data_IF_050592332713
#
_entry.id   IF_050592332713
#
_cell.length_a   1.000
_cell.length_b   1.000
_cell.length_c   1.000
_cell.angle_alpha   90.00
_cell.angle_beta   90.00
_cell.angle_gamma   90.00
#
_symmetry.space_group_name_H-M   'P 1'
#
loop_
_entity.id
_entity.type
_entity.pdbx_description
1 polymer ?
#
# COMPACT_ATOMS: atom_id res chain seq x y z
N UNK A 1 -5.04 10.90 11.35
CA UNK A 1 -3.69 12.50 11.08
C UNK A 1 -4.01 13.81 11.38
N UNK A 2 -5.38 14.17 11.44
CA UNK A 2 -5.82 15.31 11.62
C UNK A 2 -5.67 15.64 13.13
N UNK A 3 -5.64 14.55 14.29
CA UNK A 3 -5.77 14.65 15.37
C UNK A 3 -4.43 15.42 16.14
N UNK A 4 -3.38 14.90 15.54
CA UNK A 4 -2.01 15.29 16.23
C UNK A 4 -1.46 16.08 15.36
N UNK A 5 -1.40 15.96 13.80
CA UNK A 5 -0.33 16.64 13.02
C UNK A 5 -1.35 17.69 12.50
N UNK A 6 -0.56 18.88 12.71
CA UNK A 6 -0.82 20.37 11.41
C UNK A 6 -1.27 20.05 9.95
N UNK A 7 -1.92 21.52 9.70
CA UNK A 7 -2.60 20.94 8.47
C UNK A 7 -1.85 20.96 7.55
N UNK A 8 -0.70 21.71 7.24
CA UNK A 8 -0.15 22.36 6.29
C UNK A 8 0.39 20.90 5.36
N UNK A 9 0.92 20.03 6.24
CA UNK A 9 2.17 18.82 5.97
C UNK A 9 0.77 18.08 5.06
N UNK A 10 -0.44 17.99 5.85
CA UNK A 10 -1.59 16.68 5.29
C UNK A 10 -1.81 17.60 4.06
N UNK A 11 -1.81 19.04 3.69
CA UNK A 11 -2.55 20.06 2.31
C UNK A 11 -1.48 19.29 1.44
N UNK A 12 -0.52 19.52 1.65
CA UNK A 12 0.63 19.39 0.36
C UNK A 12 0.80 17.46 0.47
N UNK A 13 0.44 16.68 0.76
CA UNK A 13 0.53 15.62 0.59
C UNK A 13 -0.66 14.74 -0.66
N UNK A 14 -0.87 15.44 -1.48
CA UNK A 14 -1.68 15.12 -2.09
C UNK A 14 -1.70 14.03 -3.32
N UNK A 15 -0.80 12.72 -2.41
CA UNK A 15 -0.70 11.45 -3.13
C UNK A 15 -0.86 10.39 -1.93
N UNK A 16 -1.22 9.35 -2.80
CA UNK A 16 -1.78 8.05 -1.24
C UNK A 16 0.19 7.96 -1.16
N UNK A 17 1.65 7.84 -2.13
CA UNK A 17 2.89 8.25 -1.71
C UNK A 17 3.00 9.31 -0.23
N UNK A 18 2.74 10.40 -0.93
CA UNK A 18 3.26 11.39 -0.33
C UNK A 18 2.67 11.10 1.23
N UNK A 19 1.44 11.23 1.43
CA UNK A 19 0.52 10.44 2.96
C UNK A 19 1.48 9.47 3.84
N UNK A 20 2.41 8.40 3.05
CA UNK A 20 2.45 7.79 3.54
C UNK A 20 3.92 8.02 4.06
N UNK A 21 4.84 9.29 3.65
CA UNK A 21 6.17 9.57 3.76
C UNK A 21 6.02 10.59 4.54
N UNK A 22 4.91 11.24 4.86
CA UNK A 22 5.03 12.16 6.21
C UNK A 22 6.00 11.47 7.75
N UNK A 23 6.92 12.56 7.99
CA UNK A 23 8.18 12.43 8.67
C UNK A 23 7.15 12.72 10.20
N UNK A 24 6.52 11.47 10.69
CA UNK A 24 5.11 11.38 11.77
C UNK A 24 6.39 11.75 13.49
N UNK A 25 7.54 11.56 13.13
CA UNK A 25 8.76 11.78 14.36
C UNK A 25 8.75 13.56 14.15
N UNK A 26 8.90 14.09 13.47
CA UNK A 26 9.39 15.05 13.31
C UNK A 26 8.44 16.36 14.04
N UNK A 27 8.74 16.43 15.57
CA UNK A 27 7.90 17.04 16.46
C UNK A 27 7.58 18.83 15.49
N UNK A 28 8.03 19.17 14.84
CA UNK A 28 7.72 20.71 14.40
C UNK A 28 6.29 20.55 13.29
N UNK A 29 6.05 19.43 12.99
CA UNK A 29 4.78 18.86 12.30
C UNK A 29 3.46 18.73 13.06
N UNK A 30 4.17 18.49 14.92
CA UNK A 30 2.86 18.27 15.46
C UNK A 30 1.68 19.56 15.95
N UNK A 31 0.93 19.26 16.09
CA UNK A 31 0.04 19.74 17.04
C UNK A 31 0.69 20.35 18.79
N UNK A 32 0.19 21.67 19.13
CA UNK A 32 0.43 21.66 20.42
C UNK A 32 -0.19 20.54 21.22
N UNK A 33 0.03 20.12 22.19
CA UNK A 33 -0.19 19.39 23.68
C UNK A 33 -1.54 19.70 24.10
N UNK A 34 -2.16 21.25 23.96
CA UNK A 34 -3.47 21.29 24.55
C UNK A 34 -4.61 21.50 23.26
N UNK A 35 -3.91 21.27 22.23
CA UNK A 35 -4.87 21.19 20.60
C UNK A 35 -5.21 19.52 20.60
N UNK A 36 -4.31 18.72 21.29
CA UNK A 36 -4.50 17.83 21.30
C UNK A 36 -6.36 17.12 20.87
N UNK A 37 -7.10 16.75 20.05
CA UNK A 37 -8.12 16.30 20.59
C UNK A 37 -8.37 14.98 21.19
N UNK A 38 -9.33 14.55 22.05
CA UNK A 38 -9.36 13.27 22.11
C UNK A 38 -10.31 12.26 21.96
N UNK A 39 -11.33 13.32 21.34
CA UNK A 39 -12.65 12.99 20.81
C UNK A 39 -13.48 13.63 21.93
N UNK A 40 -15.38 12.94 21.75
CA UNK A 40 -16.22 13.64 22.16
C UNK A 40 -16.31 12.88 23.81
N UNK A 41 -16.32 11.75 23.61
CA UNK A 41 -16.80 10.80 25.01
C UNK A 41 -15.05 10.59 25.88
N UNK A 42 -13.94 10.96 25.59
CA UNK A 42 -12.89 10.84 26.57
C UNK A 42 -12.69 12.38 26.55
N UNK A 43 -12.70 13.67 25.69
CA UNK A 43 -13.23 14.95 26.55
C UNK A 43 -14.04 15.00 27.77
N UNK A 44 -15.10 14.83 27.59
CA UNK A 44 -16.18 14.74 28.29
C UNK A 44 -15.91 14.27 29.61
N UNK A 45 -15.69 13.02 30.04
CA UNK A 45 -15.03 12.07 30.83
C UNK A 45 -13.42 12.57 31.58
N UNK A 46 -12.63 13.38 30.96
CA UNK A 46 -11.70 14.03 31.37
C UNK A 46 -12.09 15.38 32.12
N UNK A 47 -12.89 16.11 31.66
CA UNK A 47 -14.05 17.86 31.79
C UNK A 47 -14.48 17.34 33.13
N UNK A 48 -15.58 16.04 33.09
CA UNK A 48 -16.19 15.54 34.31
C UNK A 48 -14.82 15.28 35.48
N UNK A 49 -14.13 14.67 35.42
CA UNK A 49 -13.00 14.27 36.57
C UNK A 49 -11.60 15.19 36.83
N UNK A 50 -11.70 16.25 36.36
CA UNK A 50 -11.23 17.85 36.41
C UNK A 50 -12.43 18.12 37.29
N UNK A 51 -13.39 18.48 37.11
CA UNK A 51 -14.44 19.18 38.11
C UNK A 51 -14.65 18.78 39.34
N UNK A 52 -14.21 17.68 39.59
CA UNK A 52 -14.39 16.59 41.32
C UNK A 52 -12.97 16.49 41.24
N UNK A 53 -12.15 17.28 40.99
CA UNK A 53 -10.67 17.31 41.30
C UNK A 53 -9.73 15.59 41.65
N UNK A 54 -10.36 15.25 40.90
CA UNK A 54 -9.91 13.86 40.89
C UNK A 54 -8.46 13.83 39.57
N UNK A 55 -8.42 14.70 38.77
CA UNK A 55 -7.39 14.35 38.03
C UNK A 55 -7.10 16.01 37.52
N UNK A 56 -6.03 16.60 37.88
CA UNK A 56 -5.12 17.63 37.94
C UNK A 56 -4.50 17.88 36.32
N UNK A 57 -4.86 19.24 36.04
CA UNK A 57 -4.19 19.90 34.59
C UNK A 57 -3.32 19.35 34.58
N UNK A 58 -1.99 18.88 34.99
CA UNK A 58 -0.95 17.87 35.08
C UNK A 58 -1.48 16.98 34.17
N UNK A 59 -1.92 15.91 34.52
CA UNK A 59 -2.37 14.66 34.43
C UNK A 59 -3.06 14.50 33.38
N UNK A 60 -4.16 15.81 32.93
CA UNK A 60 -4.30 15.42 31.91
C UNK A 60 -3.58 15.85 30.72
N UNK A 61 -2.75 16.88 30.89
CA UNK A 61 -1.87 17.44 29.97
C UNK A 61 -0.83 15.66 29.39
N UNK A 62 0.01 15.37 30.33
CA UNK A 62 -0.08 14.04 30.42
C UNK A 62 -0.34 13.03 29.80
N UNK A 63 -1.91 12.62 29.44
CA UNK A 63 -2.74 12.04 29.17
C UNK A 63 -2.42 11.95 27.34
N UNK A 64 -2.73 13.51 27.80
CA UNK A 64 -2.62 13.88 25.78
C UNK A 64 -1.66 13.88 25.46
N UNK A 65 -0.35 14.00 26.30
CA UNK A 65 0.91 13.66 25.50
C UNK A 65 1.16 12.07 24.88
N UNK A 66 0.78 11.21 25.87
CA UNK A 66 0.78 9.92 26.01
C UNK A 66 0.57 9.48 24.48
N UNK A 67 -1.02 9.42 24.50
CA UNK A 67 -2.34 9.41 23.28
C UNK A 67 -1.19 10.04 22.25
N UNK A 68 -0.99 11.19 22.10
CA UNK A 68 -0.42 11.77 20.47
C UNK A 68 0.73 10.49 20.68
N UNK A 69 2.25 9.72 21.31
CA UNK A 69 2.83 9.19 20.94
C UNK A 69 2.26 7.98 20.80
N UNK A 70 1.57 7.54 21.26
CA UNK A 70 0.74 5.95 20.74
C UNK A 70 0.27 6.01 19.34
N UNK A 71 -0.52 7.28 18.86
CA UNK A 71 -0.68 7.43 17.70
C UNK A 71 0.19 7.34 17.11
N UNK A 72 1.44 8.23 17.20
CA UNK A 72 2.28 8.57 16.17
C UNK A 72 3.08 7.07 15.92
N UNK A 73 3.43 6.21 17.33
CA UNK A 73 4.05 4.95 16.70
C UNK A 73 3.65 3.99 15.98
N UNK A 74 1.63 4.08 16.29
CA UNK A 74 1.50 3.07 15.45
C UNK A 74 1.18 3.26 14.08
N UNK A 75 1.19 4.73 13.78
CA UNK A 75 0.87 5.04 12.45
C UNK A 75 2.27 4.83 11.66
N UNK A 76 3.35 5.06 12.27
CA UNK A 76 4.76 5.02 11.77
C UNK A 76 4.88 3.01 11.50
N UNK A 77 3.79 2.48 12.37
CA UNK A 77 3.91 0.98 12.36
C UNK A 77 3.43 0.48 10.80
N UNK A 78 2.75 1.37 10.75
CA UNK A 78 1.31 1.29 9.61
C UNK A 78 2.23 1.89 8.21
N UNK A 79 3.11 2.82 7.90
CA UNK A 79 3.62 3.19 7.44
C UNK A 79 4.86 2.79 6.79
N UNK A 80 5.23 1.98 8.20
CA UNK A 80 6.86 0.88 8.00
C UNK A 80 5.96 0.25 6.92
N UNK A 81 4.73 -0.90 7.46
CA UNK A 81 4.28 -1.90 7.34
C UNK A 81 3.55 -1.61 6.14
N UNK A 82 3.26 -0.59 4.93
CA UNK A 82 2.33 -0.41 3.86
C UNK A 82 2.80 -1.07 2.99
N UNK A 83 2.15 -2.04 1.33
CA UNK A 83 2.75 -2.81 0.96
C UNK A 83 3.17 -1.78 0.18
N UNK A 84 2.65 -0.69 -0.49
CA UNK A 84 3.52 0.18 -1.52
C UNK A 84 4.86 0.73 -1.15
N UNK A 85 5.39 0.47 0.26
CA UNK A 85 6.91 0.65 0.60
C UNK A 85 7.68 -0.69 0.26
N UNK A 86 6.82 -2.10 0.05
CA UNK A 86 7.93 -2.86 -0.39
C UNK A 86 7.89 -3.08 -2.66
N UNK A 87 9.19 -2.96 -3.03
CA UNK A 87 9.46 -2.57 -4.38
C UNK A 87 8.66 -3.60 -5.03
N UNK A 88 8.99 -4.85 -4.29
CA UNK A 88 7.86 -6.15 -5.61
C UNK A 88 6.28 -5.02 -5.60
N UNK A 89 5.69 -5.18 -4.95
CA UNK A 89 4.08 -4.50 -4.77
C UNK A 89 4.14 -3.69 -5.71
N UNK A 90 5.14 -2.16 -5.53
CA UNK A 90 5.44 -1.00 -6.42
C UNK A 90 5.62 -1.69 -7.81
N UNK A 91 6.46 -2.63 -8.30
CA UNK A 91 6.72 -3.29 -9.26
C UNK A 91 5.68 -3.65 -10.50
N UNK A 92 4.59 -4.63 -8.97
CA UNK A 92 3.87 -5.24 -10.12
C UNK A 92 2.55 -4.40 -10.49
N UNK A 93 2.90 -2.91 -10.29
CA UNK A 93 1.63 -1.70 -11.38
C UNK A 93 1.87 -2.33 -12.99
N UNK A 94 3.22 -3.39 -13.71
CA UNK A 94 2.81 -3.88 -14.62
C UNK A 94 2.40 -4.21 -14.79
N UNK A 95 1.78 -4.95 -14.30
CA UNK A 95 0.21 -6.00 -14.66
C UNK A 95 -1.26 -5.71 -14.87
N UNK A 96 -1.49 -3.74 -14.84
CA UNK A 96 -2.54 -2.78 -14.79
C UNK A 96 -2.56 -3.17 -16.27
N UNK A 97 -3.54 -3.86 -16.90
CA UNK A 97 -3.68 -4.06 -18.50
C UNK A 97 -3.87 -2.62 -19.10
N UNK A 98 -4.23 -1.63 -18.82
CA UNK A 98 -3.91 -0.26 -19.33
C UNK A 98 -2.31 0.01 -19.07
N UNK A 99 -1.40 -0.45 -18.26
CA UNK A 99 0.29 0.24 -18.12
C UNK A 99 0.71 -0.34 -19.47
N UNK A 100 0.10 -1.91 -19.24
CA UNK A 100 0.69 -3.16 -20.07
C UNK A 100 0.14 -2.68 -21.83
N UNK A 101 -1.01 -1.72 -21.86
CA UNK A 101 -1.40 -1.24 -23.34
C UNK A 101 -0.38 0.03 -23.75
N UNK A 102 -0.01 0.62 -22.91
CA UNK A 102 -0.06 2.31 -23.67
C UNK A 102 1.81 2.30 -22.93
N UNK A 103 2.36 1.48 -22.10
CA UNK A 103 3.88 1.91 -22.07
C UNK A 103 4.52 0.45 -21.46
N UNK A 104 4.63 -0.02 -22.51
CA UNK A 104 5.58 -1.63 -22.62
C UNK A 104 6.58 -1.21 -22.22
N UNK A 105 8.04 -0.68 -22.70
CA UNK A 105 9.04 -0.08 -21.80
C UNK A 105 9.32 -0.42 -20.27
N UNK A 106 8.36 0.97 -19.71
CA UNK A 106 8.03 0.98 -18.20
C UNK A 106 7.51 -0.20 -17.45
N UNK A 107 6.38 -1.07 -18.10
CA UNK A 107 6.35 -2.53 -17.27
C UNK A 107 7.13 -3.51 -17.63
N UNK A 108 8.57 -3.61 -18.72
CA UNK A 108 9.21 -4.73 -18.35
C UNK A 108 10.61 -4.29 -18.54
N UNK A 109 10.65 -2.84 -17.41
CA UNK A 109 11.49 -2.56 -16.58
C UNK A 109 11.35 -3.03 -15.25
N UNK A 110 10.02 -2.45 -15.08
CA UNK A 110 9.13 -3.16 -13.61
C UNK A 110 8.84 -4.74 -13.37
N UNK A 111 8.92 -5.49 -14.87
CA UNK A 111 9.14 -7.03 -14.45
C UNK A 111 10.32 -7.77 -14.37
N UNK A 112 11.63 -6.78 -14.86
CA UNK A 112 12.86 -6.97 -14.63
C UNK A 112 12.79 -6.75 -13.00
N UNK A 113 12.72 -6.09 -12.75
CA UNK A 113 12.77 -5.65 -10.94
C UNK A 113 11.89 -6.89 -10.18
N UNK A 114 11.15 -7.13 -10.48
CA UNK A 114 9.91 -8.51 -9.78
C UNK A 114 10.90 -9.93 -9.78
N UNK A 115 11.60 -10.22 -11.60
CA UNK A 115 12.43 -11.13 -11.45
C UNK A 115 13.48 -11.45 -10.64
N UNK A 116 14.35 -9.79 -10.69
CA UNK A 116 15.42 -10.13 -9.83
C UNK A 116 15.42 -10.09 -8.40
N UNK A 117 13.77 -10.00 -7.89
CA UNK A 117 13.14 -10.64 -6.87
C UNK A 117 12.79 -11.87 -6.24
N UNK A 118 12.10 -12.24 -7.11
CA UNK A 118 11.94 -13.74 -7.34
C UNK A 118 12.96 -14.74 -7.26
N UNK A 119 14.05 -14.18 -8.14
CA UNK A 119 15.89 -14.94 -8.03
C UNK A 119 16.32 -14.81 -6.76
N UNK A 120 16.36 -13.59 -5.87
CA UNK A 120 17.08 -13.77 -4.80
C UNK A 120 15.88 -13.82 -3.92
N UNK A 121 15.17 -14.69 -4.01
CA UNK A 121 13.98 -15.43 -3.27
C UNK A 121 13.92 -16.71 -3.71
N UNK A 122 14.79 -18.03 -4.59
CA UNK A 122 14.84 -19.05 -5.09
C UNK A 122 13.53 -19.08 -5.77
N UNK A 123 12.46 -18.25 -6.24
CA UNK A 123 11.46 -18.85 -6.53
C UNK A 123 11.29 -18.98 -7.90
N UNK A 124 12.27 -18.62 -8.79
CA UNK A 124 12.20 -18.57 -10.41
C UNK A 124 14.40 -18.85 -10.57
N UNK A 125 14.24 -19.72 -11.62
CA UNK A 125 15.76 -19.87 -11.99
C UNK A 125 16.05 -18.41 -12.36
N UNK A 126 17.53 -18.75 -12.88
CA UNK A 126 18.03 -17.32 -13.01
C UNK A 126 17.84 -16.74 -15.01
N UNK A 127 17.84 -17.82 -15.54
CA UNK A 127 17.29 -17.73 -16.60
C UNK A 127 15.85 -17.24 -17.16
N UNK A 128 15.95 -15.63 -16.86
CA UNK A 128 14.66 -14.96 -16.69
C UNK A 128 14.37 -14.52 -18.65
N UNK A 129 15.40 -14.44 -19.48
CA UNK A 129 14.94 -13.59 -20.52
C UNK A 129 13.79 -14.32 -21.70
N UNK A 130 13.78 -15.67 -21.20
CA UNK A 130 12.04 -15.92 -21.81
C UNK A 130 11.11 -15.60 -21.17
N UNK A 131 11.25 -15.35 -20.31
CA UNK A 131 10.03 -14.45 -19.20
C UNK A 131 9.85 -13.24 -19.88
N UNK A 132 10.96 -12.59 -20.22
CA UNK A 132 11.08 -11.38 -20.68
C UNK A 132 10.75 -11.18 -21.69
N UNK A 133 10.93 -12.10 -22.81
CA UNK A 133 10.21 -11.96 -24.36
C UNK A 133 8.92 -12.41 -24.03
N UNK A 134 8.48 -13.13 -23.49
CA UNK A 134 7.16 -13.94 -23.35
C UNK A 134 6.43 -12.41 -22.61
N UNK A 135 6.42 -11.63 -21.86
CA UNK A 135 5.96 -10.59 -21.28
C UNK A 135 6.04 -9.27 -22.28
N UNK A 136 7.29 -9.02 -23.00
CA UNK A 136 7.24 -8.13 -24.01
C UNK A 136 5.89 -8.22 -25.15
N UNK A 137 5.90 -9.62 -25.78
CA UNK A 137 5.42 -10.15 -26.88
C UNK A 137 4.00 -9.93 -26.17
N UNK A 138 3.55 -9.80 -24.94
CA UNK A 138 2.04 -9.96 -24.44
C UNK A 138 1.91 -8.49 -24.30
N UNK A 139 2.78 -7.46 -24.40
CA UNK A 139 2.73 -6.05 -24.05
C UNK A 139 2.67 -5.61 -25.24
N UNK A 140 2.75 -6.03 -26.70
CA UNK A 140 2.59 -5.65 -28.08
C UNK A 140 1.14 -6.43 -28.22
N UNK A 141 0.74 -7.28 -27.92
CA UNK A 141 -0.83 -7.79 -28.01
C UNK A 141 -1.50 -7.26 -26.71
N UNK A 142 -1.26 -7.05 -26.11
CA UNK A 142 -2.37 -6.03 -25.14
C UNK A 142 -2.44 -4.91 -26.00
N UNK A 143 -1.57 -4.09 -25.99
CA UNK A 143 -1.35 -2.62 -26.83
C UNK A 143 -2.60 -2.85 -27.69
N UNK A 144 -2.47 -4.02 -28.69
CA UNK A 144 -3.59 -3.92 -29.81
C UNK A 144 -5.29 -4.54 -29.48
N UNK A 145 -5.25 -4.29 -27.99
CA UNK A 145 -6.51 -4.86 -27.39
C UNK A 145 -7.11 -4.08 -26.94
N UNK A 146 -8.21 -3.19 -26.97
CA UNK A 146 -9.43 -2.35 -26.96
C UNK A 146 -9.43 -2.34 -25.14
N UNK A 147 -9.94 -3.88 -24.83
CA UNK A 147 -10.40 -4.21 -23.71
C UNK A 147 -9.13 -3.86 -22.32
N UNK A 148 -7.79 -3.78 -22.92
CA UNK A 148 -6.99 -3.46 -22.11
C UNK A 148 -6.84 -1.93 -21.75
N UNK A 149 -6.99 -1.28 -22.96
CA UNK A 149 -7.00 0.46 -22.78
C UNK A 149 -7.94 0.91 -21.81
N UNK A 150 -9.29 0.31 -22.22
CA UNK A 150 -10.69 0.56 -21.54
C UNK A 150 -10.76 0.33 -20.35
N UNK A 151 -9.98 -0.78 -20.05
CA UNK A 151 -10.02 -1.20 -18.73
C UNK A 151 -10.72 -0.06 -17.57
N UNK A 152 -11.19 -0.51 -16.67
CA UNK A 152 -12.41 -0.08 -15.91
C UNK A 152 -12.15 -1.18 -14.46
N UNK A 153 -10.93 -0.54 -13.41
CA UNK A 153 -10.84 -1.47 -12.11
C UNK A 153 -11.82 -1.17 -11.03
N UNK A 154 -13.20 -0.73 -11.62
CA UNK A 154 -14.36 -0.65 -10.58
C UNK A 154 -15.59 -1.82 -11.48
N UNK A 155 -15.39 -1.61 -12.99
CA UNK A 155 -16.28 -2.47 -13.61
C UNK A 155 -15.98 -3.74 -13.98
N UNK A 156 -14.50 -3.99 -14.37
CA UNK A 156 -14.33 -4.84 -15.34
C UNK A 156 -13.43 -5.44 -13.87
N UNK A 157 -13.11 -7.09 -15.08
CA UNK A 157 -12.76 -8.01 -14.25
C UNK A 157 -10.84 -8.34 -14.41
N UNK A 158 -9.91 -7.92 -13.70
CA UNK A 158 -8.41 -8.29 -13.78
C UNK A 158 -8.29 -9.82 -14.38
N UNK A 159 -9.08 -10.62 -13.79
CA UNK A 159 -8.37 -11.87 -14.21
C UNK A 159 -9.09 -12.72 -15.33
N UNK A 160 -10.46 -11.81 -15.99
CA UNK A 160 -10.60 -11.87 -17.96
C UNK A 160 -9.50 -12.03 -18.19
N UNK A 161 -8.42 -10.61 -18.19
CA UNK A 161 -7.99 -9.93 -19.10
C UNK A 161 -6.57 -10.71 -18.79
N UNK A 162 -6.34 -11.45 -17.53
CA UNK A 162 -4.91 -11.97 -17.52
C UNK A 162 -5.52 -13.56 -17.93
N UNK A 163 -5.98 -14.14 -18.10
CA UNK A 163 -6.86 -15.57 -18.64
C UNK A 163 -6.46 -15.62 -20.04
N UNK A 164 -6.33 -14.62 -20.89
CA UNK A 164 -5.73 -14.39 -22.18
C UNK A 164 -4.09 -14.69 -22.20
N UNK A 165 -3.90 -14.77 -21.04
CA UNK A 165 -2.14 -15.05 -20.81
C UNK A 165 -2.11 -16.33 -20.69
N UNK A 166 -3.28 -16.86 -20.08
CA UNK A 166 -2.71 -18.58 -19.41
C UNK A 166 -3.23 -19.44 -20.50
N UNK A 167 -4.20 -18.70 -21.49
CA UNK A 167 -4.75 -19.23 -22.27
C UNK A 167 -3.82 -20.07 -23.03
N UNK A 168 -2.65 -19.32 -23.86
CA UNK A 168 -1.49 -19.24 -24.97
C UNK A 168 -0.47 -20.21 -23.81
N UNK A 169 -0.33 -21.17 -25.01
CA UNK A 169 1.01 -21.72 -24.73
C UNK A 169 2.53 -21.17 -24.37
N UNK A 170 2.18 -20.36 -25.47
CA UNK A 170 3.44 -19.02 -26.25
C UNK A 170 4.02 -18.13 -25.24
N UNK A 171 2.59 -18.02 -23.67
CA UNK A 171 2.69 -17.22 -22.28
C UNK A 171 3.10 -18.20 -21.35
N UNK A 172 3.36 -19.36 -21.21
CA UNK A 172 3.58 -20.12 -20.28
C UNK A 172 4.36 -20.05 -19.26
N UNK A 173 5.19 -19.48 -19.29
CA UNK A 173 6.40 -19.03 -18.57
C UNK A 173 6.31 -17.78 -17.63
N UNK A 174 6.18 -16.73 -18.28
CA UNK A 174 5.30 -15.64 -17.89
C UNK A 174 4.08 -15.55 -16.80
N UNK A 175 3.10 -16.51 -17.33
CA UNK A 175 1.93 -16.88 -16.69
C UNK A 175 2.07 -17.75 -15.33
N UNK A 176 3.10 -18.13 -14.98
CA UNK A 176 3.74 -19.51 -14.25
C UNK A 176 3.88 -18.15 -13.25
N UNK A 177 5.07 -16.83 -13.60
CA UNK A 177 5.27 -15.89 -12.69
C UNK A 177 4.10 -15.16 -12.36
N UNK A 178 3.29 -14.48 -12.81
CA UNK A 178 2.04 -13.71 -12.87
C UNK A 178 0.60 -14.54 -12.28
N UNK A 179 0.88 -15.39 -12.20
CA UNK A 179 0.03 -16.30 -11.36
C UNK A 179 0.81 -16.39 -9.91
N UNK A 180 2.14 -17.15 -9.59
CA UNK A 180 3.17 -16.51 -8.57
C UNK A 180 2.35 -15.25 -7.57
N UNK A 181 2.55 -14.37 -7.94
CA UNK A 181 2.61 -12.69 -8.24
C UNK A 181 0.96 -12.69 -7.94
N UNK A 182 0.15 -12.85 -8.08
CA UNK A 182 -1.39 -12.89 -7.83
C UNK A 182 -1.66 -13.76 -6.82
N UNK A 183 -1.16 -15.02 -6.67
CA UNK A 183 -1.12 -15.99 -5.05
C UNK A 183 -0.59 -15.28 -4.33
N UNK A 184 0.61 -14.56 -4.10
CA UNK A 184 1.28 -13.83 -3.00
C UNK A 184 0.56 -12.93 -2.76
N UNK A 185 -0.25 -12.00 -3.70
CA UNK A 185 -1.05 -10.91 -3.41
C UNK A 185 -2.17 -10.99 -2.29
N UNK A 186 -3.14 -11.80 -2.76
CA UNK A 186 -4.02 -12.74 -1.78
C UNK A 186 -3.28 -13.51 -0.43
N UNK A 187 -2.21 -13.96 -0.38
CA UNK A 187 -1.67 -14.55 0.79
C UNK A 187 -1.56 -13.57 1.85
N UNK A 188 -2.00 -12.32 1.94
CA UNK A 188 -2.01 -11.07 3.10
C UNK A 188 -3.42 -10.83 3.41
N UNK A 189 -4.15 -11.32 2.69
CA UNK A 189 -5.80 -10.80 2.64
C UNK A 189 -6.60 -12.00 3.50
N UNK A 190 -6.14 -13.56 3.70
CA UNK A 190 -6.81 -14.21 4.65
C UNK A 190 -6.16 -14.16 6.20
N UNK A 191 -4.94 -13.30 6.87
CA UNK A 191 -4.57 -13.73 8.16
C UNK A 191 -5.25 -12.63 9.25
N UNK A 192 -5.69 -11.94 8.53
CA UNK A 192 -7.18 -10.92 9.56
C UNK A 192 -7.93 -11.46 10.06
N UNK A 193 -8.14 -12.94 9.71
CA UNK A 193 -9.37 -13.57 10.15
C UNK A 193 -8.91 -14.02 11.39
N UNK A 194 -7.75 -13.91 12.02
CA UNK A 194 -7.22 -14.70 13.47
C UNK A 194 -7.11 -13.55 14.60
N UNK A 195 -7.79 -11.63 14.31
CA UNK A 195 -7.30 -11.03 15.12
C UNK A 195 -8.79 -10.65 15.85
N UNK A 196 -9.96 -11.47 15.73
CA UNK A 196 -11.48 -10.70 15.65
C UNK A 196 -11.94 -12.11 16.39
N UNK A 197 -11.21 -12.96 16.94
CA UNK A 197 -11.82 -13.82 17.86
C UNK A 197 -11.06 -14.23 18.55
N UNK A 198 -10.40 -13.68 19.49
CA UNK A 198 -10.33 -13.66 21.30
C UNK A 198 -10.68 -12.90 22.30
#
# INVERSE_FOLDING_TARGET
MGIFIKEEPRKEATTVLKLLHIPLQDSSIHKDATKINLGFSAETCLEQLRSINKVSERQALDLRMECKTFLIKLLEKLQNKAPVNQQLVRSMQCLDPRYMAESKEVCLAQMKRILHHLVGANHVEESCDDILREFSDFCDFAALQANFREFEPIRDRVDTIHSAMGARKAFSKVWHVVKMLLVLSHGQASVERGLLNQ
#
